data_IF_061427653698
#
_entry.id   IF_061427653698
#
_cell.length_a   1.000
_cell.length_b   1.000
_cell.length_c   1.000
_cell.angle_alpha   90.00
_cell.angle_beta   90.00
_cell.angle_gamma   90.00
#
_symmetry.space_group_name_H-M   'P 1'
#
loop_
_entity.id
_entity.type
_entity.pdbx_description
1 polymer ?
#
# COMPACT_ATOMS: atom_id res chain seq x y z
N UNK A 1 -10.67 -13.96 -16.13
CA UNK A 1 -9.69 -12.48 -15.92
C UNK A 1 -8.64 -11.77 -16.91
N UNK A 2 -9.22 -10.58 -17.10
CA UNK A 2 -8.11 -9.80 -18.26
C UNK A 2 -7.71 -8.71 -17.51
N UNK A 3 -6.42 -8.73 -17.01
CA UNK A 3 -6.14 -7.26 -16.39
C UNK A 3 -5.25 -6.32 -17.46
N UNK A 4 -5.86 -5.42 -17.83
CA UNK A 4 -5.80 -4.42 -18.46
C UNK A 4 -4.65 -3.43 -17.97
N UNK A 5 -3.42 -3.54 -17.89
CA UNK A 5 -2.64 -2.28 -17.03
C UNK A 5 -1.62 -1.73 -18.70
N UNK A 6 -1.97 -0.32 -18.54
CA UNK A 6 -1.86 -0.14 -19.87
C UNK A 6 -0.60 0.94 -19.04
N UNK A 7 0.78 0.66 -19.71
CA UNK A 7 1.80 1.65 -19.88
C UNK A 7 2.25 2.52 -18.75
N UNK A 8 4.01 2.99 -18.63
CA UNK A 8 5.22 2.16 -19.65
C UNK A 8 5.77 1.06 -18.78
N UNK A 9 6.88 1.07 -19.47
CA UNK A 9 8.23 -0.10 -18.70
C UNK A 9 8.46 0.03 -17.44
N UNK A 10 7.72 -0.71 -16.47
CA UNK A 10 8.47 -0.54 -15.54
C UNK A 10 9.09 -2.30 -15.20
N UNK A 11 10.02 -2.39 -14.66
CA UNK A 11 10.68 -3.77 -14.78
C UNK A 11 9.73 -5.14 -13.92
N UNK A 12 9.70 -5.75 -15.06
CA UNK A 12 8.48 -7.02 -14.89
C UNK A 12 8.65 -7.37 -13.30
N UNK A 13 9.70 -7.63 -12.43
CA UNK A 13 9.50 -7.38 -10.60
C UNK A 13 9.03 -6.84 -10.31
N UNK A 14 9.34 -5.36 -10.49
CA UNK A 14 8.44 -4.33 -10.07
C UNK A 14 7.23 -4.09 -10.06
N UNK A 15 6.39 -4.50 -11.61
CA UNK A 15 5.27 -4.35 -11.45
C UNK A 15 4.65 -5.46 -11.03
N UNK A 16 5.35 -6.91 -10.65
CA UNK A 16 5.12 -8.05 -10.23
C UNK A 16 4.44 -7.74 -8.50
N UNK A 17 5.56 -7.40 -7.97
CA UNK A 17 5.45 -7.16 -6.58
C UNK A 17 4.32 -5.75 -6.55
N UNK A 18 4.56 -4.57 -7.44
CA UNK A 18 3.31 -3.83 -7.41
C UNK A 18 1.95 -4.72 -7.16
N UNK A 19 1.43 -5.46 -8.33
CA UNK A 19 0.36 -6.32 -8.71
C UNK A 19 0.02 -6.73 -7.55
N UNK A 20 1.09 -8.00 -7.11
CA UNK A 20 1.13 -8.24 -5.65
C UNK A 20 0.64 -7.85 -4.66
N UNK A 21 1.09 -6.63 -4.25
CA UNK A 21 0.67 -5.46 -3.45
C UNK A 21 -0.60 -5.35 -3.57
N UNK A 22 -1.19 -4.15 -4.80
CA UNK A 22 -2.71 -3.84 -4.97
C UNK A 22 -3.42 -4.67 -4.23
N UNK A 23 -3.02 -6.06 -5.03
CA UNK A 23 -4.04 -7.75 -4.41
C UNK A 23 -4.14 -7.60 -3.21
N UNK A 24 -3.07 -7.54 -2.61
CA UNK A 24 -3.08 -8.10 -1.24
C UNK A 24 -3.40 -7.26 -0.32
N UNK A 25 -3.41 -5.59 -0.61
CA UNK A 25 -3.99 -4.55 -0.09
C UNK A 25 -5.51 -4.20 -0.40
N UNK A 26 -5.59 -4.56 -0.93
CA UNK A 26 -7.30 -4.67 -1.81
C UNK A 26 -7.78 -5.92 -2.06
N UNK A 27 -8.42 -6.81 -1.47
CA UNK A 27 -8.35 -8.04 -2.04
C UNK A 27 -10.32 -8.11 -2.52
N UNK A 28 -9.96 -8.63 -3.45
CA UNK A 28 -11.35 -8.29 -4.06
C UNK A 28 -11.59 -8.75 -5.89
N UNK A 29 -12.34 -8.68 -6.67
CA UNK A 29 -12.24 -8.79 -8.13
C UNK A 29 -12.85 -6.79 -8.52
N UNK A 30 -11.57 -6.39 -7.79
CA UNK A 30 -11.58 -4.82 -8.11
C UNK A 30 -10.51 -4.71 -9.30
N UNK A 31 -10.80 -3.45 -10.07
CA UNK A 31 -9.45 -3.14 -11.06
C UNK A 31 -8.86 -1.78 -10.74
N UNK A 32 -7.38 -1.73 -11.30
CA UNK A 32 -6.96 -0.98 -10.22
C UNK A 32 -6.85 0.06 -11.57
N UNK A 33 -6.70 1.36 -11.68
CA UNK A 33 -6.36 2.62 -12.38
C UNK A 33 -5.69 3.58 -12.04
N UNK A 34 -4.26 3.66 -12.35
CA UNK A 34 -3.78 4.61 -12.18
C UNK A 34 -4.06 5.94 -12.57
N UNK A 35 -3.75 6.87 -11.30
CA UNK A 35 -4.67 8.14 -11.04
C UNK A 35 -2.95 9.06 -11.47
N UNK A 36 -3.16 10.23 -12.67
CA UNK A 36 -1.77 10.63 -13.00
C UNK A 36 -1.96 12.08 -12.29
N UNK A 37 -2.62 11.95 -10.89
CA UNK A 37 -2.82 12.98 -9.69
C UNK A 37 -1.75 13.36 -8.96
N UNK A 38 -0.80 14.31 -8.73
CA UNK A 38 0.13 14.47 -7.49
C UNK A 38 -0.46 14.39 -6.58
N UNK A 39 -0.82 13.94 -5.46
CA UNK A 39 -1.23 14.02 -4.09
C UNK A 39 0.48 14.45 -3.50
N UNK A 40 0.15 15.20 -2.29
CA UNK A 40 1.24 15.98 -1.72
C UNK A 40 0.28 15.57 0.11
N UNK A 41 1.08 15.08 0.91
CA UNK A 41 1.29 15.05 2.15
C UNK A 41 1.19 16.20 2.59
N UNK A 42 0.42 16.43 4.00
CA UNK A 42 0.94 17.84 4.82
C UNK A 42 2.04 17.45 5.53
N UNK A 43 2.50 16.19 5.31
CA UNK A 43 4.27 16.53 6.54
C UNK A 43 5.01 16.12 4.91
N UNK A 44 6.14 17.24 4.59
CA UNK A 44 6.96 17.67 3.88
C UNK A 44 8.09 16.09 4.00
N UNK A 45 7.85 16.07 4.93
CA UNK A 45 9.23 14.76 4.77
C UNK A 45 8.05 13.25 4.36
N UNK A 46 7.13 13.20 3.81
CA UNK A 46 6.37 12.06 3.47
C UNK A 46 6.03 12.96 1.57
N UNK A 47 6.71 11.52 1.46
CA UNK A 47 6.01 11.97 -0.58
C UNK A 47 5.08 10.80 -0.63
N UNK A 48 3.88 11.06 -1.36
CA UNK A 48 2.88 10.33 -2.04
C UNK A 48 3.57 10.03 -3.92
N UNK A 49 3.53 9.25 -3.90
CA UNK A 49 4.00 8.37 -5.29
C UNK A 49 2.52 8.33 -6.04
N UNK A 50 2.45 7.43 -6.62
CA UNK A 50 1.48 6.71 -7.75
C UNK A 50 0.08 6.81 -6.71
N UNK A 51 -0.73 6.76 -7.41
CA UNK A 51 -2.17 6.69 -7.07
C UNK A 51 -3.00 5.78 -7.81
N UNK A 52 -3.69 5.60 -7.16
CA UNK A 52 -4.38 3.66 -7.74
C UNK A 52 -5.95 3.87 -8.05
N UNK A 53 -7.11 4.39 -8.75
CA UNK A 53 -8.41 4.41 -8.19
C UNK A 53 -8.49 2.49 -8.05
N UNK A 54 -9.28 2.38 -6.99
CA UNK A 54 -9.98 0.62 -7.07
C UNK A 54 -11.01 1.24 -7.78
N UNK A 55 -12.19 0.55 -8.67
CA UNK A 55 -13.04 -0.14 -9.13
C UNK A 55 -13.50 -1.27 -9.23
N UNK A 56 -14.96 -1.28 -8.64
CA UNK A 56 -15.64 -2.70 -8.81
C UNK A 56 -16.55 -2.38 -9.32
N UNK A 57 -17.07 -3.58 -10.83
CA UNK A 57 -17.92 -3.28 -11.78
C UNK A 57 -18.31 -1.96 -12.32
N UNK A 58 -17.16 -0.94 -12.18
CA UNK A 58 -17.31 0.22 -13.13
C UNK A 58 -17.58 1.35 -12.01
N UNK A 59 -17.82 0.36 -10.19
CA UNK A 59 -17.78 1.77 -9.62
C UNK A 59 -16.78 1.95 -8.69
N UNK A 60 -15.91 3.34 -8.30
CA UNK A 60 -15.19 3.81 -7.65
C UNK A 60 -15.28 2.96 -6.08
N UNK A 61 -14.82 1.89 -5.69
CA UNK A 61 -14.81 1.72 -3.77
C UNK A 61 -13.53 2.17 -3.28
N UNK A 62 -12.45 2.34 -3.48
CA UNK A 62 -11.33 3.40 -2.84
C UNK A 62 -10.01 3.47 -3.74
N UNK A 63 -9.09 3.68 -3.01
CA UNK A 63 -8.12 4.10 -3.54
C UNK A 63 -6.56 3.44 -2.76
N UNK A 64 -6.22 3.35 -4.05
CA UNK A 64 -4.41 2.74 -3.23
C UNK A 64 -3.14 3.65 -3.37
N UNK A 65 -2.82 4.27 -2.48
CA UNK A 65 -1.88 5.05 -3.09
C UNK A 65 -0.68 4.54 -2.47
N UNK A 66 0.88 5.00 -3.00
CA UNK A 66 1.81 4.91 -2.91
C UNK A 66 2.74 5.45 -2.15
N UNK A 67 3.14 5.25 -0.30
CA UNK A 67 3.52 6.50 -0.30
C UNK A 67 5.28 6.05 0.01
N UNK A 68 6.06 6.94 0.08
CA UNK A 68 7.25 7.15 0.50
C UNK A 68 7.64 7.98 1.95
N UNK A 69 8.54 7.35 2.62
CA UNK A 69 9.08 8.07 3.82
C UNK A 69 10.36 7.96 3.81
N UNK A 70 11.08 8.70 4.17
CA UNK A 70 12.51 8.55 4.57
C UNK A 70 12.69 7.36 5.70
N UNK A 71 13.35 6.50 5.11
CA UNK A 71 14.13 5.06 6.41
C UNK A 71 15.37 5.80 6.80
N UNK A 72 16.17 4.44 7.41
CA UNK A 72 17.39 4.81 8.13
C UNK A 72 18.37 4.79 7.27
N UNK A 73 18.19 3.66 6.33
CA UNK A 73 19.30 3.86 4.81
C UNK A 73 18.81 4.18 3.95
N UNK A 74 17.50 3.83 3.57
CA UNK A 74 17.03 3.96 2.23
C UNK A 74 15.39 4.42 2.63
N UNK A 75 14.73 5.04 1.15
CA UNK A 75 13.30 5.84 1.93
C UNK A 75 12.37 4.15 1.96
N UNK A 76 11.92 4.24 2.59
CA UNK A 76 10.36 2.74 2.39
C UNK A 76 9.58 3.62 2.05
N UNK A 77 9.28 2.42 0.88
CA UNK A 77 8.19 2.61 -0.08
C UNK A 77 7.16 1.67 0.52
N UNK A 78 5.45 2.19 0.64
CA UNK A 78 4.51 1.22 1.01
C UNK A 78 3.32 1.79 0.44
N UNK A 79 2.65 0.89 0.01
CA UNK A 79 1.40 0.96 -0.35
C UNK A 79 0.11 0.52 0.41
N UNK A 80 -0.74 1.70 0.62
CA UNK A 80 -1.77 2.35 1.68
C UNK A 80 -3.00 1.61 0.72
N UNK A 81 -3.77 1.51 1.45
CA UNK A 81 -5.00 0.69 0.35
C UNK A 81 -6.56 1.26 1.41
N UNK A 82 -7.09 2.58 0.91
CA UNK A 82 -8.23 3.23 1.91
C UNK A 82 -9.64 3.19 0.60
N UNK A 83 -10.64 2.93 1.66
CA UNK A 83 -11.76 2.24 1.35
C UNK A 83 -12.27 4.22 1.36
N UNK A 84 -13.72 3.89 0.31
CA UNK A 84 -14.77 5.40 0.10
C UNK A 84 -14.64 6.09 0.86
N UNK A 85 -14.82 5.04 2.51
CA UNK A 85 -15.26 5.52 3.98
C UNK A 85 -14.10 6.33 4.31
N UNK A 86 -13.01 5.93 3.90
CA UNK A 86 -11.82 6.63 4.71
C UNK A 86 -11.42 5.30 5.34
N UNK A 87 -11.73 4.12 5.61
CA UNK A 87 -11.23 2.50 6.16
C UNK A 87 -10.32 2.02 5.44
N UNK A 88 -8.90 2.43 6.08
CA UNK A 88 -7.64 1.48 5.49
C UNK A 88 -8.27 -0.17 5.15
N UNK A 89 -8.28 -0.28 3.90
CA UNK A 89 -8.29 -2.01 3.44
C UNK A 89 -7.01 -2.67 3.78
N UNK A 90 -5.96 -1.90 3.54
CA UNK A 90 -4.79 -2.78 3.84
C UNK A 90 -3.49 -1.84 4.15
N UNK A 91 -1.95 -2.29 4.00
CA UNK A 91 -0.80 -1.49 3.91
C UNK A 91 -0.13 -3.02 3.94
N UNK A 92 0.82 -2.33 2.88
CA UNK A 92 1.53 -3.62 1.89
C UNK A 92 3.40 -2.71 2.18
N UNK A 93 4.29 -2.97 2.60
CA UNK A 93 5.98 -2.50 2.65
C UNK A 93 5.74 -3.22 0.57
N UNK A 94 6.60 -2.54 -0.17
CA UNK A 94 7.34 -2.73 -1.38
C UNK A 94 8.45 -2.78 -1.34
N UNK A 95 9.14 -1.83 -0.78
CA UNK A 95 10.76 -1.99 -0.40
C UNK A 95 11.21 -0.99 0.70
N UNK A 96 11.99 -1.42 1.43
CA UNK A 96 12.50 -1.10 2.85
C UNK A 96 14.01 -1.39 2.71
N UNK A 97 14.75 -0.90 3.04
CA UNK A 97 16.28 -1.19 3.80
C UNK A 97 16.51 -0.48 5.32
N UNK A 98 15.42 -1.26 6.15
CA UNK A 98 15.95 -1.01 7.11
C UNK A 98 16.81 -1.94 7.96
N UNK A 99 17.64 -1.48 8.85
CA UNK A 99 19.11 -2.43 9.50
C UNK A 99 17.94 -3.44 10.14
N UNK A 100 18.55 -4.73 10.60
CA UNK A 100 17.84 -5.21 11.02
C UNK A 100 17.58 -5.01 12.72
N UNK A 101 16.26 -5.41 12.96
CA UNK A 101 15.67 -4.96 14.22
C UNK A 101 14.46 -4.87 13.91
N UNK A 102 14.44 -3.38 14.53
CA UNK A 102 12.50 -3.38 15.13
C UNK A 102 12.09 -2.87 13.66
N UNK A 103 12.25 -2.10 12.78
CA UNK A 103 12.23 -1.65 11.49
C UNK A 103 11.69 -2.66 10.70
N UNK A 104 12.76 -3.56 10.55
CA UNK A 104 12.92 -4.98 9.51
C UNK A 104 11.97 -6.16 10.00
N UNK A 105 11.38 -6.02 11.53
CA UNK A 105 10.20 -6.59 12.01
C UNK A 105 8.71 -5.82 11.11
N UNK A 106 8.49 -4.84 10.81
CA UNK A 106 7.46 -4.27 9.95
C UNK A 106 7.22 -4.88 8.91
N UNK A 107 8.03 -5.82 7.97
CA UNK A 107 7.53 -6.81 7.07
C UNK A 107 7.55 -7.94 7.29
N UNK A 108 8.07 -8.38 8.86
CA UNK A 108 8.09 -9.73 9.20
C UNK A 108 6.62 -10.49 9.41
N UNK A 109 6.18 -11.72 8.50
CA UNK A 109 4.46 -11.86 8.50
C UNK A 109 4.20 -12.51 9.92
N UNK A 110 5.77 -12.75 11.18
CA UNK A 110 5.93 -13.77 11.90
C UNK A 110 5.97 -12.33 13.37
N UNK A 111 6.14 -11.53 12.94
CA UNK A 111 6.28 -10.20 14.16
C UNK A 111 4.91 -9.68 14.43
N UNK A 112 3.97 -10.27 15.75
CA UNK A 112 2.95 -9.93 16.08
C UNK A 112 3.17 -8.65 17.26
N UNK A 113 2.50 -7.39 16.90
CA UNK A 113 2.20 -6.65 17.64
C UNK A 113 1.10 -7.11 18.93
N UNK A 114 0.24 -8.05 18.35
CA UNK A 114 -0.66 -8.47 19.24
C UNK A 114 -0.27 -9.89 19.34
N UNK A 115 0.17 -10.80 20.13
CA UNK A 115 0.22 -12.10 20.18
C UNK A 115 -1.35 -12.90 19.73
N UNK A 116 -1.76 -12.39 21.46
CA UNK A 116 -3.40 -13.38 21.46
C UNK A 116 -4.23 -12.89 20.37
N UNK A 117 -4.11 -12.25 19.46
CA UNK A 117 -5.35 -11.92 17.97
C UNK A 117 -4.22 -12.23 17.04
N UNK A 118 -2.95 -12.58 17.11
CA UNK A 118 -2.08 -12.58 15.86
C UNK A 118 -2.16 -11.57 14.92
N UNK A 119 -2.27 -9.92 15.58
CA UNK A 119 -2.00 -9.25 14.82
C UNK A 119 -0.33 -8.68 14.14
N UNK A 120 -0.54 -8.83 13.12
CA UNK A 120 1.36 -8.29 12.67
C UNK A 120 1.24 -6.71 12.51
N UNK A 121 2.45 -6.13 12.46
CA UNK A 121 2.52 -4.84 12.76
C UNK A 121 1.72 -3.73 11.81
N UNK A 122 1.58 -4.26 10.04
CA UNK A 122 0.77 -3.49 9.00
C UNK A 122 -0.88 -3.63 9.44
N UNK A 123 -1.34 -5.16 10.01
CA UNK A 123 -2.83 -5.51 10.46
C UNK A 123 -3.57 -4.80 10.99
N UNK A 124 -2.65 -3.99 12.05
CA UNK A 124 -3.37 -2.96 13.26
C UNK A 124 -3.77 -1.82 12.55
N UNK A 125 -3.37 -1.47 11.23
CA UNK A 125 -3.60 -0.32 10.45
C UNK A 125 -5.33 -0.88 9.54
N UNK A 126 -5.61 -1.75 9.31
CA UNK A 126 -6.50 -2.73 8.42
C UNK A 126 -7.65 -2.16 9.48
N UNK A 127 -8.77 -2.05 8.91
CA UNK A 127 -10.19 -1.21 9.32
C UNK A 127 -9.94 0.04 10.39
N UNK A 128 -8.93 0.63 10.55
CA UNK A 128 -9.05 1.88 11.13
C UNK A 128 -9.43 2.84 10.24
N UNK A 129 -9.62 4.17 10.50
CA UNK A 129 -10.61 5.24 9.93
C UNK A 129 -9.12 5.84 9.55
N UNK A 130 -9.07 6.48 8.44
CA UNK A 130 -7.71 7.52 7.77
C UNK A 130 -8.23 8.84 8.17
N UNK A 131 -9.54 9.14 8.58
CA UNK A 131 -9.90 10.60 8.51
C UNK A 131 -10.07 11.06 9.71
N UNK A 132 -10.04 10.00 10.71
CA UNK A 132 -10.65 10.54 12.10
C UNK A 132 -9.33 10.67 13.18
#
# INVERSE_FOLDING_TARGET
>A
MVYRITLPVINSQDLKALNEGLAGVFPGDNTFEKLNETLKSSDQTITIGDCYEVKNGGNIVGLVVTVSSPGSQAPIKMLVGVKKDGTISGVKILSMSETPGLGANADNPTYFVNRDKKITFLDQFTGKNALK
#
